data_IF_708626932117
#
_entry.id   IF_708626932117
#
_cell.length_a   1.000
_cell.length_b   1.000
_cell.length_c   1.000
_cell.angle_alpha   90.00
_cell.angle_beta   90.00
_cell.angle_gamma   90.00
#
_symmetry.space_group_name_H-M   'P 1'
#
loop_
_entity.id
_entity.type
_entity.pdbx_description
1 polymer ?
#
# COMPACT_ATOMS: atom_id res chain seq x y z
N UNK A 1 -7.74 -39.67 -2.97
CA UNK A 1 -7.98 -39.86 -4.30
C UNK A 1 -9.29 -38.07 -4.72
N UNK A 2 -10.60 -38.56 -4.22
CA UNK A 2 -11.27 -37.67 -4.13
C UNK A 2 -10.93 -35.84 -4.43
N UNK A 3 -9.83 -35.22 -3.05
CA UNK A 3 -9.65 -34.32 -3.27
C UNK A 3 -8.71 -33.57 -4.43
N UNK A 4 -8.04 -34.99 -4.55
CA UNK A 4 -6.94 -34.54 -5.57
C UNK A 4 -7.93 -34.58 -7.00
N UNK A 5 -8.58 -34.91 -7.28
CA UNK A 5 -9.79 -34.74 -8.47
C UNK A 5 -10.39 -34.05 -8.21
N UNK A 6 -10.57 -33.15 -7.59
CA UNK A 6 -11.83 -31.72 -6.84
C UNK A 6 -10.56 -30.57 -7.40
N UNK A 7 -9.73 -30.54 -7.15
CA UNK A 7 -8.41 -29.18 -7.28
C UNK A 7 -8.37 -29.76 -8.84
N UNK A 8 -8.34 -30.42 -9.73
CA UNK A 8 -8.01 -31.18 -10.84
C UNK A 8 -8.95 -30.56 -11.51
N UNK A 9 -10.06 -30.63 -11.26
CA UNK A 9 -11.54 -29.98 -12.08
C UNK A 9 -11.46 -28.91 -11.98
N UNK A 10 -11.24 -28.55 -10.67
CA UNK A 10 -11.03 -26.91 -10.67
C UNK A 10 -9.82 -26.12 -11.45
N UNK A 11 -8.59 -26.50 -11.34
CA UNK A 11 -7.66 -25.94 -12.24
C UNK A 11 -7.99 -26.07 -13.77
N UNK A 12 -8.68 -27.30 -14.18
CA UNK A 12 -9.07 -27.23 -15.72
C UNK A 12 -10.37 -26.44 -15.85
N UNK A 13 -11.09 -26.20 -15.00
CA UNK A 13 -12.33 -25.29 -14.86
C UNK A 13 -11.94 -23.41 -15.14
N UNK A 14 -10.82 -23.60 -14.32
CA UNK A 14 -10.04 -22.08 -14.30
C UNK A 14 -8.99 -22.22 -15.87
N UNK A 15 -9.11 -22.52 -16.20
CA UNK A 15 -8.20 -23.04 -17.62
C UNK A 15 -8.89 -22.75 -18.51
N UNK A 16 -10.04 -23.38 -18.86
CA UNK A 16 -11.01 -23.28 -19.40
C UNK A 16 -11.65 -21.56 -19.49
N UNK A 17 -11.99 -21.12 -18.27
CA UNK A 17 -12.54 -19.93 -18.26
C UNK A 17 -11.31 -18.82 -18.49
N UNK A 18 -10.17 -18.86 -18.61
CA UNK A 18 -9.26 -18.49 -18.95
C UNK A 18 -9.03 -18.18 -20.22
N UNK A 19 -9.31 -19.10 -20.78
CA UNK A 19 -9.27 -19.39 -22.59
C UNK A 19 -10.24 -18.71 -23.04
N UNK A 20 -11.57 -19.35 -22.62
CA UNK A 20 -13.13 -18.89 -22.92
C UNK A 20 -13.18 -17.08 -23.19
N UNK A 21 -12.31 -16.35 -21.53
CA UNK A 21 -12.27 -15.25 -21.40
C UNK A 21 -11.40 -13.82 -22.67
N UNK A 22 -10.08 -15.08 -23.21
CA UNK A 22 -9.18 -14.74 -24.16
C UNK A 22 -10.04 -14.27 -25.85
N UNK A 23 -10.77 -15.57 -25.77
CA UNK A 23 -11.27 -15.68 -27.07
C UNK A 23 -12.55 -14.71 -26.96
N UNK A 24 -13.44 -14.25 -25.72
CA UNK A 24 -13.91 -13.06 -25.99
C UNK A 24 -13.55 -12.23 -25.56
N UNK A 25 -12.51 -11.56 -25.07
CA UNK A 25 -11.64 -10.13 -25.91
C UNK A 25 -10.98 -10.05 -26.91
N UNK A 26 -10.76 -10.76 -27.74
CA UNK A 26 -10.41 -11.22 -29.01
C UNK A 26 -11.56 -10.37 -30.13
N UNK A 27 -12.73 -11.23 -29.87
CA UNK A 27 -14.42 -10.90 -30.70
C UNK A 27 -14.61 -9.75 -30.11
N UNK A 28 -14.63 -9.00 -29.04
CA UNK A 28 -14.52 -7.64 -28.63
C UNK A 28 -14.28 -6.48 -29.18
N UNK A 29 -12.69 -6.91 -29.61
CA UNK A 29 -11.88 -5.97 -30.00
C UNK A 29 -12.13 -5.98 -31.64
N UNK A 30 -12.52 -7.19 -31.90
CA UNK A 30 -12.78 -6.83 -33.80
C UNK A 30 -14.66 -6.47 -33.83
N UNK A 31 -15.07 -6.84 -32.72
CA UNK A 31 -16.27 -6.04 -32.73
C UNK A 31 -16.62 -4.56 -32.34
N UNK A 32 -15.81 -4.12 -31.56
CA UNK A 32 -16.35 -2.82 -30.97
C UNK A 32 -14.68 -1.63 -31.40
N UNK A 33 -14.15 -2.35 -31.74
CA UNK A 33 -12.25 -1.80 -32.31
C UNK A 33 -11.82 -1.28 -30.97
N UNK A 34 -12.56 -1.59 -29.62
CA UNK A 34 -11.88 -1.07 -28.32
C UNK A 34 -11.00 -2.43 -28.04
N UNK A 35 -9.60 -2.61 -27.57
CA UNK A 35 -9.10 -3.32 -26.41
C UNK A 35 -8.97 -2.97 -25.43
N UNK A 36 -8.90 -4.09 -24.72
CA UNK A 36 -9.24 -4.09 -23.00
C UNK A 36 -8.76 -2.76 -22.10
N UNK A 37 -7.71 -2.23 -22.36
CA UNK A 37 -7.77 -1.01 -21.67
C UNK A 37 -8.38 0.04 -21.78
N UNK A 38 -8.54 0.26 -23.20
CA UNK A 38 -9.90 1.02 -23.59
C UNK A 38 -11.16 1.25 -22.92
N UNK A 39 -11.63 -0.12 -23.12
CA UNK A 39 -12.52 -0.46 -22.48
C UNK A 39 -12.91 -0.49 -20.69
N UNK A 40 -12.05 -0.62 -20.08
CA UNK A 40 -11.31 -0.41 -18.19
C UNK A 40 -11.68 1.19 -18.61
N UNK A 41 -10.85 1.96 -19.43
CA UNK A 41 -10.79 4.04 -18.72
C UNK A 41 -12.11 3.84 -18.92
N UNK A 42 -13.00 3.67 -20.08
CA UNK A 42 -14.12 4.06 -20.68
C UNK A 42 -15.55 3.62 -19.62
N UNK A 43 -15.27 2.51 -19.20
CA UNK A 43 -16.53 2.09 -18.44
C UNK A 43 -16.41 2.22 -16.79
N UNK A 44 -15.14 2.70 -16.20
CA UNK A 44 -14.39 3.34 -14.95
C UNK A 44 -14.49 4.44 -14.89
N UNK A 45 -14.96 5.25 -13.57
CA UNK A 45 -14.17 6.80 -13.18
C UNK A 45 -12.81 6.17 -12.54
N UNK A 46 -12.33 7.65 -12.77
CA UNK A 46 -10.88 7.87 -12.67
C UNK A 46 -10.58 6.98 -11.07
N UNK A 47 -9.49 6.52 -10.51
CA UNK A 47 -9.99 6.42 -9.00
C UNK A 47 -9.12 4.75 -8.55
N UNK A 48 -8.72 3.78 -7.48
CA UNK A 48 -9.16 3.09 -7.47
C UNK A 48 -9.48 1.72 -8.08
N UNK A 49 -10.47 2.03 -8.40
CA UNK A 49 -11.34 0.68 -9.31
C UNK A 49 -10.75 0.42 -10.65
N UNK A 50 -10.35 1.84 -11.47
CA UNK A 50 -10.20 1.90 -12.69
C UNK A 50 -8.49 1.12 -12.48
N UNK A 51 -7.73 1.61 -11.31
CA UNK A 51 -6.23 1.12 -11.44
C UNK A 51 -6.16 -0.53 -11.02
N UNK A 52 -7.18 -0.74 -10.46
CA UNK A 52 -6.58 -2.10 -10.18
C UNK A 52 -7.21 -2.56 -11.29
N UNK A 53 -8.13 -2.87 -12.23
CA UNK A 53 -8.22 -3.56 -13.16
C UNK A 53 -7.19 -3.28 -14.54
N UNK A 54 -6.98 -1.62 -14.38
CA UNK A 54 -5.71 -1.78 -15.34
C UNK A 54 -4.38 -2.36 -15.09
N UNK A 55 -3.83 -2.26 -13.52
CA UNK A 55 -3.17 -3.31 -12.87
C UNK A 55 -3.14 -5.06 -13.27
N UNK A 56 -4.37 -5.17 -12.90
CA UNK A 56 -4.63 -6.94 -13.55
C UNK A 56 -4.81 -6.96 -14.94
N UNK A 57 -4.71 -6.23 -15.77
CA UNK A 57 -4.33 -6.40 -17.08
C UNK A 57 -3.57 -6.46 -17.44
N UNK A 58 -2.78 -6.12 -17.50
CA UNK A 58 -1.26 -5.32 -17.75
C UNK A 58 -0.50 -6.58 -16.87
N UNK A 59 -0.80 -7.26 -15.41
CA UNK A 59 0.21 -8.31 -14.97
C UNK A 59 -0.43 -9.74 -16.10
N UNK A 60 -1.31 -9.72 -16.20
CA UNK A 60 -2.08 -11.10 -16.72
C UNK A 60 -1.71 -10.66 -18.43
N UNK A 61 -1.50 -10.07 -18.97
CA UNK A 61 -1.30 -9.86 -20.52
C UNK A 61 -0.15 -11.02 -20.89
N UNK A 62 0.12 -11.39 -22.07
CA UNK A 62 0.44 -12.45 -22.61
C UNK A 62 1.90 -11.72 -23.26
N UNK A 63 2.15 -9.92 -22.94
CA UNK A 63 2.87 -9.64 -23.91
C UNK A 63 4.20 -8.94 -22.36
N UNK A 64 5.21 -9.61 -22.14
CA UNK A 64 5.81 -9.07 -21.17
C UNK A 64 6.19 -7.54 -20.93
N UNK A 65 6.57 -6.73 -22.32
CA UNK A 65 6.36 -5.03 -21.79
C UNK A 65 5.48 -4.89 -21.06
N UNK A 66 3.79 -5.27 -21.46
CA UNK A 66 2.80 -4.52 -20.64
C UNK A 66 2.69 -5.53 -19.22
N UNK A 67 3.81 -6.72 -18.92
CA UNK A 67 3.51 -7.03 -17.82
C UNK A 67 4.91 -6.50 -16.99
N UNK A 68 5.63 -5.88 -17.48
CA UNK A 68 6.52 -5.47 -16.60
C UNK A 68 6.49 -4.02 -16.58
N UNK A 69 5.52 -3.06 -17.39
CA UNK A 69 5.20 -1.74 -17.08
C UNK A 69 4.68 -1.53 -15.37
N UNK A 70 3.78 -2.51 -15.12
CA UNK A 70 3.37 -2.35 -13.64
C UNK A 70 4.93 -2.17 -12.77
N UNK A 71 5.96 -2.31 -12.97
CA UNK A 71 7.06 -2.12 -12.04
C UNK A 71 7.92 -1.38 -12.54
N UNK A 72 7.21 -0.54 -13.65
CA UNK A 72 8.38 1.00 -14.25
C UNK A 72 8.92 1.72 -13.34
N UNK A 73 10.49 2.31 -13.44
CA UNK A 73 10.31 3.60 -12.38
C UNK A 73 9.48 4.90 -13.01
N UNK A 74 9.27 5.68 -11.90
CA UNK A 74 8.31 6.97 -11.91
C UNK A 74 8.10 7.60 -13.63
N UNK A 75 9.88 7.93 -13.09
CA UNK A 75 10.37 8.62 -14.38
C UNK A 75 10.15 7.99 -16.39
N UNK A 76 9.92 6.83 -16.21
CA UNK A 76 9.83 6.24 -17.65
C UNK A 76 7.81 5.82 -17.99
N UNK A 77 7.22 6.39 -17.14
CA UNK A 77 5.96 6.24 -17.40
C UNK A 77 5.57 6.67 -18.71
N UNK A 78 5.58 7.93 -18.82
CA UNK A 78 5.35 8.28 -19.95
C UNK A 78 6.10 7.43 -21.00
N UNK A 79 6.89 7.28 -21.37
CA UNK A 79 8.05 6.31 -22.47
C UNK A 79 6.75 5.09 -22.78
N UNK A 80 6.57 4.56 -21.41
CA UNK A 80 6.18 3.49 -21.22
C UNK A 80 4.43 3.40 -21.67
N UNK A 81 3.56 4.50 -21.63
CA UNK A 81 2.72 4.51 -22.05
C UNK A 81 2.56 4.82 -23.69
N UNK A 82 3.65 5.23 -23.93
CA UNK A 82 3.66 5.26 -25.60
C UNK A 82 3.82 4.17 -26.15
N UNK A 83 4.63 3.23 -25.35
CA UNK A 83 4.73 1.58 -25.77
C UNK A 83 3.97 0.82 -25.94
N UNK A 84 3.29 0.93 -24.92
CA UNK A 84 1.65 0.34 -24.71
C UNK A 84 1.02 0.84 -25.91
N UNK A 85 0.48 2.10 -26.00
CA UNK A 85 -0.42 2.58 -27.40
C UNK A 85 -0.05 2.18 -28.67
N UNK A 86 2.09 2.16 -28.54
CA UNK A 86 1.92 1.93 -29.99
C UNK A 86 1.49 0.33 -30.06
N UNK A 87 2.19 -0.65 -29.04
CA UNK A 87 1.92 -1.88 -29.00
C UNK A 87 0.50 -2.47 -28.90
N UNK A 88 -0.77 -1.39 -28.83
CA UNK A 88 -1.86 -1.91 -29.19
C UNK A 88 -2.78 -1.51 -30.01
N UNK A 89 -1.82 -0.54 -30.90
CA UNK A 89 -1.88 0.01 -32.20
C UNK A 89 -3.11 1.20 -32.19
N UNK A 90 -3.14 1.79 -30.85
CA UNK A 90 -4.38 2.84 -30.29
C UNK A 90 -3.53 4.13 -30.95
N UNK A 91 -4.60 5.08 -31.60
CA UNK A 91 -4.34 6.16 -32.31
C UNK A 91 -4.61 7.20 -31.16
N UNK A 92 -3.89 8.02 -30.73
CA UNK A 92 -3.91 8.97 -29.53
C UNK A 92 -4.96 9.96 -29.99
N UNK A 93 -5.03 10.65 -31.73
CA UNK A 93 -5.88 11.69 -31.82
C UNK A 93 -7.29 11.33 -31.19
N UNK A 94 -7.57 9.50 -31.60
CA UNK A 94 -9.10 9.08 -31.79
C UNK A 94 -9.68 9.20 -30.08
N UNK A 95 -8.78 9.28 -29.01
CA UNK A 95 -8.81 8.86 -27.63
C UNK A 95 -7.48 9.81 -27.02
N UNK A 96 -7.54 10.81 -26.71
CA UNK A 96 -6.65 11.69 -26.01
C UNK A 96 -6.63 11.40 -24.78
N UNK A 97 -8.00 11.02 -24.21
CA UNK A 97 -8.26 10.63 -22.92
C UNK A 97 -7.44 9.44 -22.01
N UNK A 98 -7.34 8.51 -23.08
CA UNK A 98 -6.82 7.03 -22.86
C UNK A 98 -5.19 7.14 -21.88
N UNK A 99 -4.63 8.20 -22.80
CA UNK A 99 -3.36 8.24 -22.48
C UNK A 99 -2.95 8.68 -20.75
N UNK A 100 -3.58 10.25 -20.90
CA UNK A 100 -3.92 10.44 -19.34
C UNK A 100 -4.27 9.61 -18.26
N UNK A 101 -5.26 9.15 -18.79
CA UNK A 101 -5.97 7.66 -17.89
C UNK A 101 -5.14 7.29 -17.86
N UNK A 102 -4.00 6.19 -18.48
CA UNK A 102 -3.39 5.52 -18.37
C UNK A 102 -1.83 5.42 -17.11
N UNK A 103 -1.86 7.06 -17.98
CA UNK A 103 -0.65 7.34 -17.08
C UNK A 103 -0.96 7.36 -15.53
N UNK A 104 -2.26 8.12 -15.49
CA UNK A 104 -2.70 8.59 -13.76
C UNK A 104 -2.72 6.96 -13.21
N UNK A 105 -3.41 5.95 -14.07
CA UNK A 105 -3.15 4.90 -13.22
C UNK A 105 -1.84 4.25 -12.97
N UNK A 106 -0.99 4.06 -14.00
CA UNK A 106 0.36 3.29 -13.83
C UNK A 106 1.26 4.58 -12.77
N UNK A 107 1.17 5.33 -12.66
CA UNK A 107 1.88 6.47 -11.50
C UNK A 107 1.33 5.77 -10.05
N UNK A 108 -0.12 5.47 -9.92
CA UNK A 108 -0.19 5.29 -9.04
C UNK A 108 -0.29 3.53 -8.85
N UNK A 109 -0.35 3.14 -9.37
CA UNK A 109 0.40 1.66 -9.23
C UNK A 109 2.11 1.44 -8.40
N UNK A 110 2.97 2.49 -9.29
CA UNK A 110 4.03 2.33 -9.06
C UNK A 110 4.49 3.17 -7.53
N UNK A 111 3.52 4.32 -7.52
CA UNK A 111 3.36 5.37 -6.05
C UNK A 111 3.29 4.26 -4.89
N UNK A 112 2.13 3.49 -5.14
CA UNK A 112 1.99 2.63 -4.03
C UNK A 112 2.95 1.43 -4.10
N UNK A 113 3.59 0.64 -4.82
CA UNK A 113 4.82 -0.16 -4.89
C UNK A 113 5.49 0.40 -3.95
N UNK A 114 5.97 1.89 -4.53
CA UNK A 114 7.20 2.36 -3.82
C UNK A 114 6.79 3.03 -2.38
N UNK A 115 5.46 3.56 -2.05
CA UNK A 115 4.99 3.93 -0.75
C UNK A 115 5.06 2.33 0.25
N UNK A 116 4.76 1.28 -0.21
CA UNK A 116 4.86 -0.04 0.45
C UNK A 116 6.57 -0.24 1.13
N UNK A 117 7.06 -0.08 -0.45
CA UNK A 117 8.91 -0.62 0.07
C UNK A 117 9.59 0.35 1.11
N UNK A 118 8.89 1.96 1.25
CA UNK A 118 9.48 2.74 2.34
C UNK A 118 8.96 2.73 3.37
N UNK A 119 7.40 2.01 3.90
CA UNK A 119 6.69 2.32 4.61
C UNK A 119 7.40 0.41 5.60
N UNK A 120 7.80 -0.47 4.71
CA UNK A 120 8.51 -1.96 5.01
C UNK A 120 9.66 -1.46 5.12
N UNK A 121 10.25 -0.86 4.84
CA UNK A 121 11.87 -0.39 5.25
C UNK A 121 12.05 0.37 6.89
N UNK A 122 10.90 1.38 7.38
CA UNK A 122 10.67 2.02 8.34
C UNK A 122 10.35 1.27 9.30
N UNK A 123 9.40 -0.33 8.82
CA UNK A 123 9.21 -0.94 9.94
C UNK A 123 9.94 -1.89 9.94
N UNK A 124 10.85 -2.03 9.17
CA UNK A 124 12.13 -2.91 9.73
C UNK A 124 13.24 -2.72 10.33
N UNK A 125 13.27 -0.93 10.06
CA UNK A 125 14.26 -0.49 10.90
C UNK A 125 14.06 -0.63 12.28
N UNK A 126 15.20 -1.13 12.88
CA UNK A 126 14.84 -1.05 14.49
C UNK A 126 14.87 0.47 15.49
N UNK A 127 14.80 0.17 16.31
CA UNK A 127 15.14 1.48 17.28
C UNK A 127 16.38 0.92 17.84
N UNK A 128 17.15 2.02 17.74
CA UNK A 128 18.40 2.57 18.32
C UNK A 128 18.12 3.47 18.93
N UNK A 129 18.98 3.15 20.35
CA UNK A 129 19.13 4.30 21.69
C UNK A 129 20.41 4.75 21.63
N UNK A 130 21.49 4.73 20.53
CA UNK A 130 22.51 5.16 20.57
C UNK A 130 22.65 6.49 19.20
N UNK A 131 21.01 6.43 18.43
CA UNK A 131 20.70 7.03 17.86
C UNK A 131 19.88 8.53 18.55
N UNK A 132 20.55 9.85 18.03
CA UNK A 132 19.85 10.58 18.59
C UNK A 132 18.43 11.01 18.33
N UNK A 133 18.22 10.71 16.69
CA UNK A 133 17.12 11.02 16.14
C UNK A 133 16.25 10.65 16.71
N UNK A 134 16.18 8.93 17.30
CA UNK A 134 15.68 8.47 17.37
C UNK A 134 14.76 8.72 18.75
N UNK A 135 15.99 8.62 19.66
CA UNK A 135 15.86 9.13 21.23
C UNK A 135 15.57 10.48 20.93
N UNK A 136 15.37 11.36 20.64
CA UNK A 136 14.40 12.63 20.47
C UNK A 136 13.21 12.53 19.96
N UNK A 137 12.82 11.32 19.26
CA UNK A 137 11.28 11.24 18.71
C UNK A 137 10.36 10.17 19.77
N UNK A 138 11.72 9.77 20.59
CA UNK A 138 10.65 8.94 21.86
C UNK A 138 10.56 9.98 23.08
N UNK A 139 11.78 10.87 23.14
CA UNK A 139 11.39 12.21 24.03
C UNK A 139 10.36 12.86 23.87
N UNK A 140 10.07 13.37 22.41
CA UNK A 140 9.25 14.41 22.13
C UNK A 140 7.29 13.70 22.13
N UNK A 141 7.31 12.64 22.14
CA UNK A 141 6.05 11.51 22.55
C UNK A 141 5.75 11.99 23.83
N UNK A 142 6.86 11.28 24.96
CA UNK A 142 6.26 11.68 26.32
C UNK A 142 6.31 12.47 26.14
N UNK A 143 7.12 13.75 26.10
CA UNK A 143 6.82 15.33 26.06
C UNK A 143 5.30 15.85 25.52
N UNK A 144 4.24 15.09 24.15
CA UNK A 144 3.74 15.63 23.66
C UNK A 144 2.28 14.99 24.96
N UNK A 145 2.60 13.33 25.22
CA UNK A 145 1.18 13.04 26.19
C UNK A 145 1.33 13.47 27.39
N UNK A 146 2.70 13.13 28.24
CA UNK A 146 2.89 13.65 29.71
C UNK A 146 3.93 15.35 29.88
N UNK A 147 2.95 16.19 29.23
CA UNK A 147 3.64 17.66 29.41
C UNK A 147 4.58 18.01 31.31
N UNK A 148 3.24 17.73 31.65
CA UNK A 148 3.44 17.88 33.32
C UNK A 148 4.16 16.74 33.95
N UNK A 149 4.79 15.82 33.64
CA UNK A 149 5.91 14.64 34.06
C UNK A 149 6.88 14.40 33.34
N UNK A 150 7.89 15.15 33.87
CA UNK A 150 9.02 14.90 33.39
C UNK A 150 9.46 13.14 33.76
N UNK A 151 10.54 13.17 32.49
CA UNK A 151 10.91 11.79 32.94
C UNK A 151 12.32 11.32 33.09
N UNK A 152 12.51 11.01 34.58
CA UNK A 152 13.63 10.49 35.26
C UNK A 152 14.12 9.83 34.77
N UNK A 153 14.17 9.59 33.34
CA UNK A 153 15.42 8.75 33.06
C UNK A 153 14.81 8.23 31.41
N UNK A 154 15.62 7.84 30.65
CA UNK A 154 15.61 6.97 29.67
C UNK A 154 14.73 5.33 30.27
N UNK A 155 15.18 4.68 30.87
CA UNK A 155 14.55 3.65 30.93
C UNK A 155 13.59 3.64 32.80
N UNK A 156 12.62 3.80 32.91
CA UNK A 156 11.87 4.03 34.03
C UNK A 156 10.38 3.25 34.12
N UNK A 157 9.67 3.15 34.94
CA UNK A 157 8.45 2.30 34.74
C UNK A 157 7.71 3.67 34.11
N UNK A 158 7.95 5.00 33.90
CA UNK A 158 6.81 5.97 33.69
C UNK A 158 6.74 5.81 32.50
N UNK A 159 7.27 4.69 31.67
CA UNK A 159 7.04 4.10 29.93
C UNK A 159 5.77 3.42 30.18
N UNK A 160 5.25 3.01 31.09
CA UNK A 160 4.08 2.22 31.29
C UNK A 160 3.00 2.68 31.49
N UNK A 161 2.84 4.38 32.62
CA UNK A 161 1.82 5.19 32.19
C UNK A 161 1.40 5.42 30.46
N UNK A 162 2.27 5.13 29.61
CA UNK A 162 1.34 5.93 28.39
C UNK A 162 1.40 4.19 27.32
N UNK A 163 1.48 2.88 28.10
CA UNK A 163 1.49 1.85 27.38
C UNK A 163 2.52 0.92 26.93
N UNK A 164 3.73 1.32 27.59
CA UNK A 164 4.76 0.32 26.67
C UNK A 164 4.72 -0.67 28.09
N UNK A 165 4.92 -1.65 27.31
CA UNK A 165 5.10 -3.08 28.49
C UNK A 165 5.94 -3.00 29.97
N UNK A 166 6.95 -2.33 29.28
CA UNK A 166 8.43 -2.34 30.38
C UNK A 166 9.09 -1.31 30.65
N UNK A 167 10.04 -0.64 31.47
CA UNK A 167 10.57 0.28 31.63
C UNK A 167 11.42 0.90 30.55
N UNK A 168 11.64 -0.42 29.41
CA UNK A 168 12.41 0.11 28.16
C UNK A 168 11.66 0.33 27.15
N UNK A 169 11.05 1.00 25.91
CA UNK A 169 10.19 1.13 25.12
C UNK A 169 11.03 0.82 23.82
N UNK A 170 12.27 -0.02 24.13
CA UNK A 170 13.05 -0.22 23.27
C UNK A 170 12.16 -1.63 22.61
N UNK A 171 12.09 -2.58 23.60
CA UNK A 171 11.31 -3.71 23.46
C UNK A 171 10.06 -3.71 22.53
N UNK A 172 9.23 -2.70 22.93
CA UNK A 172 7.99 -2.80 22.27
C UNK A 172 8.14 -2.56 20.51
N UNK A 173 9.20 -1.66 20.17
CA UNK A 173 9.64 -1.72 18.25
C UNK A 173 10.01 -2.18 17.64
N UNK A 174 9.97 -3.92 18.44
CA UNK A 174 10.78 -5.25 18.31
C UNK A 174 9.82 -5.45 16.38
N UNK A 175 8.37 -5.39 16.63
CA UNK A 175 7.28 -5.91 15.40
C UNK A 175 7.61 -5.04 14.25
N UNK A 176 7.34 -3.24 15.02
CA UNK A 176 7.01 -2.23 13.85
C UNK A 176 8.04 -1.45 13.76
N UNK A 177 8.91 -1.60 14.48
CA UNK A 177 10.36 -0.93 14.45
C UNK A 177 10.17 0.80 14.63
N UNK A 178 10.98 1.74 13.90
CA UNK A 178 10.38 3.40 13.44
C UNK A 178 9.23 3.72 12.90
N UNK A 179 8.69 2.67 12.33
CA UNK A 179 7.12 2.76 11.69
C UNK A 179 5.88 2.61 13.38
N UNK A 180 6.55 2.37 14.00
CA UNK A 180 5.85 2.75 15.21
C UNK A 180 5.70 3.83 16.11
N UNK A 181 7.01 4.12 16.38
CA UNK A 181 7.59 5.49 16.88
C UNK A 181 7.11 6.71 16.00
N UNK A 182 6.81 6.31 14.49
CA UNK A 182 6.86 7.53 14.14
C UNK A 182 4.77 7.77 13.92
N UNK A 183 3.86 6.70 13.56
CA UNK A 183 2.65 6.59 13.66
C UNK A 183 2.27 7.14 15.43
N UNK A 184 2.92 6.81 16.32
CA UNK A 184 2.51 7.00 17.64
C UNK A 184 2.62 8.72 17.93
N UNK A 185 3.70 9.02 17.70
CA UNK A 185 4.53 10.66 17.33
C UNK A 185 3.09 11.26 16.54
N UNK A 186 2.99 10.77 15.53
CA UNK A 186 2.49 11.22 14.45
C UNK A 186 0.95 11.51 14.65
N UNK A 187 0.18 11.01 15.63
CA UNK A 187 -0.99 10.57 16.25
C UNK A 187 -1.13 11.62 17.36
N UNK A 188 -0.13 11.35 18.36
CA UNK A 188 0.01 12.91 19.64
C UNK A 188 0.28 14.31 19.17
N UNK A 189 0.46 14.25 18.08
CA UNK A 189 1.04 15.83 17.45
C UNK A 189 0.21 16.25 17.02
N UNK A 190 -0.87 15.46 15.87
CA UNK A 190 -1.89 15.84 15.07
C UNK A 190 -2.93 15.57 15.38
N UNK A 191 -3.27 15.11 16.59
CA UNK A 191 -4.44 14.55 16.89
C UNK A 191 -4.46 14.17 18.37
N UNK A 192 -3.85 15.14 19.22
CA UNK A 192 -3.42 15.13 20.60
C UNK A 192 -5.02 14.98 21.42
N UNK A 193 -6.27 15.71 21.18
CA UNK A 193 -7.22 15.38 21.95
C UNK A 193 -7.23 13.63 22.00
N UNK A 194 -7.55 13.00 20.63
CA UNK A 194 -8.22 11.87 20.42
C UNK A 194 -7.41 11.04 21.31
N UNK A 195 -5.77 11.18 21.03
CA UNK A 195 -4.22 10.51 21.77
C UNK A 195 -4.60 10.64 23.24
N UNK A 196 -4.75 11.53 23.84
CA UNK A 196 -4.90 11.96 25.29
C UNK A 196 -6.29 11.16 25.78
N UNK A 197 -7.55 10.79 24.53
CA UNK A 197 -8.47 10.49 25.33
C UNK A 197 -8.32 8.78 25.23
N UNK A 198 -7.91 8.53 24.12
CA UNK A 198 -7.07 7.10 23.79
C UNK A 198 -6.70 6.57 25.17
N UNK A 199 -5.45 7.31 25.33
CA UNK A 199 -4.46 6.87 26.49
C UNK A 199 -5.23 6.57 27.68
N UNK A 200 -5.95 8.13 28.08
CA UNK A 200 -7.07 7.73 29.55
C UNK A 200 -8.20 6.74 29.44
N UNK A 201 -8.66 6.57 28.32
CA UNK A 201 -9.47 4.95 28.05
C UNK A 201 -8.54 3.79 28.27
N UNK A 202 -7.53 3.57 27.62
CA UNK A 202 -6.52 2.54 28.26
C UNK A 202 -6.76 2.47 29.52
N UNK A 203 -6.41 2.96 30.56
CA UNK A 203 -6.07 2.96 31.72
C UNK A 203 -7.11 2.42 32.75
N UNK A 204 -8.51 2.84 32.36
CA UNK A 204 -9.48 2.56 32.58
C UNK A 204 -10.27 0.88 32.78
N UNK A 205 -10.24 0.12 34.37
CA UNK A 205 -10.83 -1.22 34.14
C UNK A 205 -11.06 -1.35 33.38
N UNK A 206 -12.04 -1.27 33.12
CA UNK A 206 -13.86 -1.86 31.87
C UNK A 206 -13.43 -1.82 30.77
N UNK A 207 -11.77 -0.98 30.04
CA UNK A 207 -11.34 -1.36 28.32
C UNK A 207 -10.04 -0.83 28.58
N UNK A 208 -8.97 -2.16 29.68
CA UNK A 208 -8.18 -2.14 29.59
C UNK A 208 -8.06 -2.96 27.89
N UNK A 209 -7.14 -2.07 26.89
CA UNK A 209 -6.20 -2.52 25.90
C UNK A 209 -5.36 -1.55 25.88
N UNK A 210 -4.03 -2.63 25.98
CA UNK A 210 -2.76 -1.62 25.49
C UNK A 210 -2.66 -0.88 24.31
N UNK A 211 -2.23 -0.14 24.62
CA UNK A 211 -2.37 1.39 23.52
C UNK A 211 -0.99 1.08 22.69
#
# INVERSE_FOLDING_TARGET
MKHFLRVLAQFCVFLYCKFLWRTFKFVVRKVTGRCELQRICYNNKPGARRTLKIESSLKFSKSELLQSAVNVHPDLVEKTIDSIMALKKINPDTNPQLGISLQASLLQIVGYRNLVVEVEKLRREPYDCENLEHEEMLLKLWKTLRPESPLSGRISKQWCEIGFQGNDPKTDFRGMGLLGLYNLLYFAEHDKATALQVLHDSLQPKHSVPV
#
